data_IF_186408266317
#
_entry.id   IF_186408266317
#
_cell.length_a   1.000
_cell.length_b   1.000
_cell.length_c   1.000
_cell.angle_alpha   90.00
_cell.angle_beta   90.00
_cell.angle_gamma   90.00
#
_symmetry.space_group_name_H-M   'P 1'
#
loop_
_entity.id
_entity.type
_entity.pdbx_description
1 polymer ?
#
# COMPACT_ATOMS: atom_id res chain seq x y z
N UNK A 1 4.85 -8.84 -6.09
CA UNK A 1 5.97 -7.72 -5.45
C UNK A 1 5.77 -6.43 -4.83
N UNK A 2 5.87 -6.12 -3.71
CA UNK A 2 5.43 -4.93 -3.13
C UNK A 2 6.25 -3.55 -3.57
N UNK A 3 5.55 -2.28 -3.60
CA UNK A 3 6.15 -1.30 -4.35
C UNK A 3 6.89 -0.57 -3.56
N UNK A 4 7.89 0.52 -4.13
CA UNK A 4 8.93 1.42 -2.81
C UNK A 4 7.79 2.49 -2.79
N UNK A 5 7.46 3.02 -1.82
CA UNK A 5 7.11 4.13 -0.84
C UNK A 5 7.39 5.44 -1.49
N UNK A 6 9.09 5.67 -1.97
CA UNK A 6 9.79 6.55 -1.53
C UNK A 6 9.43 6.98 -3.47
N UNK A 7 9.13 6.20 -3.93
CA UNK A 7 9.16 5.80 -5.56
C UNK A 7 7.32 6.44 -5.88
N UNK A 8 6.60 6.67 -4.66
CA UNK A 8 5.49 7.35 -5.12
C UNK A 8 5.17 8.81 -4.96
N UNK A 9 4.17 8.39 -6.61
CA UNK A 9 3.89 9.98 -6.97
C UNK A 9 2.70 9.47 -7.94
N UNK A 10 1.78 8.94 -7.60
CA UNK A 10 0.44 8.86 -8.11
C UNK A 10 0.67 8.50 -9.52
N UNK A 11 2.00 8.49 -10.30
CA UNK A 11 1.81 7.78 -11.39
C UNK A 11 2.38 6.40 -11.34
N UNK A 12 3.26 6.02 -10.34
CA UNK A 12 3.99 4.75 -9.65
C UNK A 12 3.09 4.58 -8.50
N UNK A 13 2.31 3.36 -8.09
CA UNK A 13 2.06 3.31 -6.96
C UNK A 13 2.57 2.02 -6.28
N UNK A 14 2.62 1.74 -5.08
CA UNK A 14 2.71 0.49 -4.11
C UNK A 14 1.47 0.39 -3.22
N UNK A 15 1.73 -0.92 -3.51
CA UNK A 15 0.11 -2.04 -2.61
C UNK A 15 0.48 -3.25 -3.05
N UNK A 16 -0.73 -3.77 -3.22
CA UNK A 16 -1.36 -5.39 -3.28
C UNK A 16 -3.05 -5.48 -2.77
N UNK A 17 -3.13 -6.35 -3.41
CA UNK A 17 -4.52 -6.80 -3.59
C UNK A 17 -5.00 -8.37 -2.87
N UNK A 18 -5.65 -8.31 -2.41
CA UNK A 18 -6.09 -9.67 -1.95
C UNK A 18 -7.43 -9.46 -2.30
N UNK A 19 -7.93 -10.61 -2.93
CA UNK A 19 -9.39 -11.25 -3.54
C UNK A 19 -9.59 -12.29 -4.90
N UNK A 20 -10.40 -12.89 -5.06
CA UNK A 20 -11.54 -12.81 -4.28
C UNK A 20 -11.98 -13.93 -2.96
N UNK A 21 -11.65 -13.35 -2.31
CA UNK A 21 -11.81 -14.38 -1.31
C UNK A 21 -12.24 -13.91 0.63
N UNK A 22 -13.10 -14.60 1.15
CA UNK A 22 -13.40 -13.87 2.15
C UNK A 22 -12.72 -13.98 3.37
N UNK A 23 -12.45 -12.59 3.67
CA UNK A 23 -11.50 -11.83 5.06
C UNK A 23 -12.37 -11.26 5.95
N UNK A 24 -12.36 -12.28 7.48
CA UNK A 24 -13.15 -12.01 8.56
C UNK A 24 -12.62 -11.63 9.51
N UNK A 25 -13.07 -11.13 10.59
CA UNK A 25 -12.30 -10.38 11.42
C UNK A 25 -12.69 -8.96 12.09
N UNK A 26 -12.05 -8.22 12.97
CA UNK A 26 -12.52 -6.90 13.22
C UNK A 26 -10.99 -6.15 13.00
N UNK A 27 -10.31 -6.35 12.93
CA UNK A 27 -8.90 -5.61 12.62
C UNK A 27 -8.13 -6.56 11.43
N UNK A 28 -7.17 -5.52 10.91
CA UNK A 28 -6.34 -6.54 9.75
C UNK A 28 -4.94 -5.62 10.31
N UNK A 29 -3.98 -6.79 10.15
CA UNK A 29 -2.34 -6.68 10.75
C UNK A 29 -1.86 -6.71 9.47
N UNK A 30 -0.91 -5.35 9.57
CA UNK A 30 0.08 -5.47 7.87
C UNK A 30 1.29 -5.24 8.69
N UNK A 31 2.21 -5.94 7.86
CA UNK A 31 3.49 -6.06 8.06
C UNK A 31 4.36 -6.05 6.90
N UNK A 32 5.29 -4.94 6.85
CA UNK A 32 6.28 -4.76 5.80
C UNK A 32 7.49 -4.67 6.08
N UNK A 33 8.32 -4.65 5.03
CA UNK A 33 9.87 -4.67 5.10
C UNK A 33 10.46 -3.53 4.18
N UNK A 34 11.32 -2.22 4.67
CA UNK A 34 12.01 -1.18 4.02
C UNK A 34 13.25 -2.00 3.19
N UNK A 35 12.50 -2.94 1.95
CA UNK A 35 13.96 -4.20 1.50
C UNK A 35 14.98 -3.05 0.82
N UNK A 36 16.24 -2.95 1.44
CA UNK A 36 17.32 -2.07 0.68
C UNK A 36 18.51 -3.47 -0.41
N UNK A 37 19.03 -2.51 -1.37
CA UNK A 37 19.98 -3.54 -1.69
C UNK A 37 21.23 -3.77 -0.74
N UNK A 38 21.95 -4.48 -1.30
CA UNK A 38 23.29 -4.79 -0.27
C UNK A 38 24.58 -3.94 -0.37
N UNK A 39 24.71 -3.16 -1.29
CA UNK A 39 25.21 -1.81 -1.09
C UNK A 39 25.20 -1.18 -0.67
N UNK A 40 23.48 -0.37 -0.15
CA UNK A 40 22.83 0.35 0.72
C UNK A 40 22.76 -0.12 2.14
N UNK A 41 23.32 -1.26 2.26
CA UNK A 41 23.81 -1.80 3.91
C UNK A 41 24.92 -1.74 4.36
N UNK A 42 25.38 -2.14 3.21
CA UNK A 42 26.89 -2.42 3.15
C UNK A 42 27.51 -0.72 3.32
N UNK A 43 27.53 -0.10 2.19
CA UNK A 43 28.38 1.34 1.92
C UNK A 43 27.64 2.75 2.75
N UNK A 44 25.98 2.51 2.82
CA UNK A 44 25.25 3.81 3.35
C UNK A 44 25.04 3.49 4.89
N UNK A 45 25.38 2.39 5.22
CA UNK A 45 24.76 1.68 6.66
C UNK A 45 23.75 1.76 7.33
N UNK A 46 22.64 1.69 6.13
CA UNK A 46 21.22 1.29 6.40
C UNK A 46 21.07 -0.15 6.65
N UNK A 47 19.55 -0.13 8.00
CA UNK A 47 19.26 -1.23 8.05
C UNK A 47 18.25 -1.94 7.72
N UNK A 48 17.88 -2.88 7.87
CA UNK A 48 16.37 -3.48 7.08
C UNK A 48 15.48 -2.72 8.26
N UNK A 49 14.10 -2.07 8.00
CA UNK A 49 12.93 -1.79 8.52
C UNK A 49 11.72 -2.44 8.62
N UNK A 50 11.80 -2.91 9.60
CA UNK A 50 10.51 -3.79 9.68
C UNK A 50 9.03 -2.97 10.74
N UNK A 51 8.36 -2.60 9.77
CA UNK A 51 7.27 -1.92 10.24
C UNK A 51 6.04 -2.83 10.68
N UNK A 52 5.39 -2.69 11.50
CA UNK A 52 3.51 -3.09 11.74
C UNK A 52 2.66 -2.24 12.25
N UNK A 53 1.61 -2.34 11.53
CA UNK A 53 0.66 -1.69 12.07
C UNK A 53 -0.33 -2.53 11.92
N UNK A 54 -1.54 -2.63 13.11
CA UNK A 54 -3.24 -3.22 13.02
C UNK A 54 -3.95 -1.99 12.96
N UNK A 55 -4.84 -2.14 11.92
CA UNK A 55 -6.04 -0.86 11.68
C UNK A 55 -7.44 -1.78 11.71
N UNK A 56 -8.18 -1.38 11.76
CA UNK A 56 -9.94 -1.67 12.11
C UNK A 56 -9.98 -2.13 10.71
N UNK A 57 -10.88 -3.34 10.09
CA UNK A 57 -10.99 -3.62 9.26
C UNK A 57 -12.43 -3.11 9.06
N UNK A 58 -12.00 -2.33 7.57
CA UNK A 58 -12.96 -1.63 6.77
C UNK A 58 -14.22 -2.75 6.36
N UNK A 59 -15.07 -1.77 6.69
CA UNK A 59 -16.26 -2.41 5.74
C UNK A 59 -16.73 -3.03 4.60
N UNK A 60 -16.98 -4.10 4.48
CA UNK A 60 -17.28 -4.40 3.15
C UNK A 60 -18.65 -4.19 2.40
N UNK A 61 -19.17 -3.69 1.36
CA UNK A 61 -20.26 -3.60 1.03
C UNK A 61 -20.36 -4.82 -0.05
N UNK A 62 -21.86 -5.37 -0.65
CA UNK A 62 -21.40 -6.00 -1.90
C UNK A 62 -21.37 -5.11 -2.74
N UNK A 63 -20.61 -6.40 -3.58
CA UNK A 63 -20.38 -6.17 -4.94
C UNK A 63 -18.34 -5.56 -4.86
N UNK A 64 -17.40 -5.44 -3.85
CA UNK A 64 -16.68 -5.28 -3.22
C UNK A 64 -16.25 -6.70 -2.94
N UNK A 65 -15.10 -6.97 -3.82
CA UNK A 65 -14.31 -8.65 -3.93
C UNK A 65 -12.78 -8.05 -3.85
N UNK A 66 -12.28 -7.42 -4.26
CA UNK A 66 -11.04 -6.52 -3.68
C UNK A 66 -10.24 -6.35 -2.44
N UNK A 67 -9.94 -6.58 -1.57
CA UNK A 67 -9.05 -5.83 -0.27
C UNK A 67 -7.77 -5.44 -0.69
N UNK A 68 -7.85 -4.12 -0.94
CA UNK A 68 -6.45 -3.48 -1.67
C UNK A 68 -5.98 -2.98 -0.51
N UNK A 69 -4.73 -3.01 -0.25
CA UNK A 69 -3.88 -2.32 0.44
C UNK A 69 -2.44 -1.21 -0.48
N UNK A 70 -2.49 0.27 -0.20
CA UNK A 70 -1.67 0.64 -0.72
C UNK A 70 -0.97 1.61 -0.02
N UNK A 71 0.25 1.54 0.49
CA UNK A 71 1.50 2.02 0.83
C UNK A 71 2.00 3.83 -0.30
N UNK A 72 0.86 4.80 0.85
CA UNK A 72 1.21 6.08 0.56
C UNK A 72 3.15 6.48 0.97
N UNK A 73 3.24 7.87 0.73
CA UNK A 73 4.62 8.16 1.39
C UNK A 73 4.23 8.21 2.64
N UNK A 74 5.70 8.61 3.32
CA UNK A 74 5.19 8.31 5.13
C UNK A 74 5.71 7.08 5.37
N UNK A 75 5.16 6.05 4.46
CA UNK A 75 5.16 4.95 5.33
C UNK A 75 3.95 4.79 5.77
N UNK A 76 3.00 5.24 5.30
CA UNK A 76 1.65 4.67 5.66
C UNK A 76 0.57 4.11 4.62
N UNK A 77 0.30 2.91 5.29
CA UNK A 77 -0.31 2.26 4.68
C UNK A 77 -1.95 2.56 4.93
N UNK A 78 -2.92 2.20 3.69
CA UNK A 78 -4.61 2.46 3.75
C UNK A 78 -5.27 1.05 3.26
N UNK A 79 -5.99 0.59 3.66
CA UNK A 79 -7.00 -0.75 3.41
C UNK A 79 -8.19 -0.33 2.81
N UNK A 80 -8.73 -0.63 2.31
CA UNK A 80 -9.92 -0.78 1.33
C UNK A 80 -10.69 -1.62 0.73
N UNK A 81 -12.04 -1.66 0.68
CA UNK A 81 -12.95 -2.80 0.17
C UNK A 81 -13.38 -2.22 -0.78
N UNK A 82 -13.02 -3.14 -2.30
CA UNK A 82 -13.62 -2.36 -3.60
C UNK A 82 -13.75 -3.14 -4.32
N UNK A 83 -14.17 -2.75 -5.64
CA UNK A 83 -14.47 -3.38 -6.62
C UNK A 83 -13.38 -3.92 -8.02
N UNK A 84 -12.50 -3.21 -7.98
CA UNK A 84 -10.88 -2.89 -8.25
C UNK A 84 -10.13 -2.12 -8.06
N UNK A 85 -9.26 -2.73 -7.46
CA UNK A 85 -8.43 -2.01 -6.51
C UNK A 85 -7.47 -0.95 -7.83
N UNK A 86 -7.31 -0.71 -8.65
CA UNK A 86 -6.63 -0.31 -9.64
C UNK A 86 -7.85 1.28 -10.29
N UNK A 87 -8.98 0.82 -10.06
CA UNK A 87 -10.19 1.72 -10.77
C UNK A 87 -10.71 2.23 -9.33
N UNK A 88 -10.50 2.01 -8.20
CA UNK A 88 -11.63 2.13 -7.61
C UNK A 88 -11.04 3.15 -6.21
N UNK A 89 -9.62 3.23 -5.98
CA UNK A 89 -8.26 3.74 -5.26
C UNK A 89 -7.74 5.03 -6.00
N UNK A 90 -8.38 5.49 -7.02
CA UNK A 90 -7.89 6.93 -7.73
C UNK A 90 -8.46 7.90 -6.98
N UNK A 91 -9.42 8.25 -6.47
CA UNK A 91 -9.75 9.01 -5.03
C UNK A 91 -8.12 9.19 -4.36
N UNK A 92 -7.86 8.33 -3.87
CA UNK A 92 -6.90 8.28 -3.00
C UNK A 92 -5.37 8.51 -3.66
N UNK A 93 -5.58 8.47 -4.72
CA UNK A 93 -4.19 8.62 -5.29
C UNK A 93 -3.83 9.66 -5.99
N UNK A 94 -5.06 10.50 -6.49
CA UNK A 94 -4.97 11.60 -7.23
C UNK A 94 -4.61 13.08 -6.68
N UNK A 95 -4.80 12.98 -5.35
CA UNK A 95 -4.27 13.96 -4.51
C UNK A 95 -2.26 13.73 -4.47
N UNK A 96 -1.92 12.97 -4.68
CA UNK A 96 -0.31 12.78 -5.01
C UNK A 96 -0.18 12.84 -6.50
N UNK A 97 -0.88 12.21 -7.83
CA UNK A 97 -0.55 13.42 -8.59
C UNK A 97 -0.14 14.49 -9.45
N UNK A 98 1.18 14.25 -9.14
CA UNK A 98 2.06 15.61 -9.46
C UNK A 98 1.63 16.05 -10.56
N UNK A 99 1.32 16.53 -11.24
CA UNK A 99 1.45 17.06 -12.95
C UNK A 99 2.48 17.39 -12.43
N UNK A 100 3.81 16.39 -13.24
CA UNK A 100 4.98 17.20 -13.80
C UNK A 100 4.62 17.81 -14.99
N UNK A 101 4.64 19.55 -14.72
CA UNK A 101 4.38 20.47 -15.77
C UNK A 101 5.46 20.32 -16.20
N UNK A 102 6.03 20.05 -17.74
CA UNK A 102 6.62 20.34 -18.33
C UNK A 102 5.66 20.71 -20.01
#
# INVERSE_FOLDING_TARGET
MGGNTDAFDGLNTSGGTAGPYRINGDTVKIKWELAMTRKQYDELGYRPELHTIELPMPKREKGQNDFCVLFLPDNKPIVRWVRSCYLDMDDVIDPYRTRRGR
#
